data_IF_655046850999
#
_entry.id   IF_655046850999
#
_cell.length_a   1.000
_cell.length_b   1.000
_cell.length_c   1.000
_cell.angle_alpha   90.00
_cell.angle_beta   90.00
_cell.angle_gamma   90.00
#
_symmetry.space_group_name_H-M   'P 1'
#
loop_
_entity.id
_entity.type
_entity.pdbx_description
1 polymer ?
#
# COMPACT_ATOMS: atom_id res chain seq x y z
N UNK A 1 16.81 29.99 -58.42
CA UNK A 1 17.32 31.14 -59.23
C UNK A 1 16.70 32.19 -58.79
N UNK A 2 17.37 33.02 -58.36
CA UNK A 2 17.33 34.54 -57.67
C UNK A 2 17.49 35.97 -58.70
N UNK A 3 17.08 36.83 -58.44
CA UNK A 3 16.92 37.90 -59.37
C UNK A 3 16.03 38.88 -58.42
N UNK A 4 16.99 39.92 -58.23
CA UNK A 4 16.78 41.08 -57.17
C UNK A 4 15.95 42.07 -57.99
N UNK A 5 14.88 42.83 -57.27
CA UNK A 5 14.55 44.22 -57.43
C UNK A 5 13.88 44.67 -59.04
N UNK A 6 13.09 45.35 -59.14
CA UNK A 6 12.79 46.55 -59.18
C UNK A 6 11.57 46.91 -59.38
N UNK A 7 10.92 48.02 -58.75
CA UNK A 7 9.43 48.99 -58.75
C UNK A 7 8.39 48.88 -58.30
N UNK A 8 8.40 49.72 -57.22
CA UNK A 8 7.14 50.23 -56.62
C UNK A 8 5.78 50.56 -57.01
N UNK A 9 4.91 50.32 -56.53
CA UNK A 9 3.20 50.97 -56.48
C UNK A 9 3.19 50.89 -55.01
N UNK A 10 3.44 52.03 -54.31
CA UNK A 10 2.62 52.10 -53.10
C UNK A 10 0.85 52.29 -53.03
N UNK A 11 0.06 51.71 -51.90
CA UNK A 11 -0.91 52.02 -51.47
C UNK A 11 -2.02 50.78 -50.57
N UNK A 12 -1.75 51.21 -49.13
CA UNK A 12 -2.85 50.25 -48.65
C UNK A 12 -2.33 49.42 -47.58
N UNK A 13 -1.39 49.77 -46.40
CA UNK A 13 -1.53 49.25 -45.09
C UNK A 13 -2.34 49.12 -44.61
N UNK A 14 -3.15 47.88 -44.46
CA UNK A 14 -4.42 47.41 -43.75
C UNK A 14 -3.55 46.21 -42.98
N UNK A 15 -3.13 46.87 -41.80
CA UNK A 15 -2.65 45.74 -40.17
C UNK A 15 -4.28 45.92 -39.63
N UNK A 16 -5.17 44.75 -39.97
CA UNK A 16 -5.13 43.93 -39.54
C UNK A 16 -5.09 43.51 -38.42
N UNK A 17 -4.33 43.50 -36.94
CA UNK A 17 -3.85 43.15 -35.93
C UNK A 17 -4.80 41.86 -35.90
N UNK A 18 -4.35 40.77 -36.29
CA UNK A 18 -4.65 39.39 -36.10
C UNK A 18 -3.84 38.63 -34.97
N UNK A 19 -4.46 39.54 -33.27
CA UNK A 19 -3.84 39.19 -32.72
C UNK A 19 -3.99 37.21 -32.54
N UNK A 20 -2.70 36.43 -33.17
CA UNK A 20 -2.81 35.25 -32.46
C UNK A 20 -2.22 34.90 -31.19
N UNK A 21 -3.42 34.48 -30.35
CA UNK A 21 -3.04 34.06 -29.51
C UNK A 21 -3.40 32.33 -29.32
N UNK A 22 -1.61 32.23 -29.38
CA UNK A 22 -0.90 30.89 -29.02
C UNK A 22 -1.92 30.80 -27.73
N UNK A 23 -2.65 29.46 -28.19
CA UNK A 23 -3.22 28.22 -26.73
C UNK A 23 -2.14 27.92 -26.19
N UNK A 24 -1.65 28.29 -25.10
CA UNK A 24 -0.83 27.76 -24.42
C UNK A 24 -1.92 26.33 -23.64
N UNK A 25 -1.28 24.86 -24.29
CA UNK A 25 -1.76 23.76 -23.99
C UNK A 25 -1.22 23.73 -22.26
N UNK A 26 -1.88 23.58 -21.25
CA UNK A 26 -1.46 23.78 -20.15
C UNK A 26 -1.45 21.87 -19.87
N UNK A 27 0.07 21.50 -19.80
CA UNK A 27 -0.02 20.25 -19.55
C UNK A 27 0.23 19.43 -18.06
N UNK A 28 -1.33 18.93 -18.10
CA UNK A 28 -2.14 18.64 -16.79
C UNK A 28 -0.67 17.37 -16.79
N UNK A 29 -0.21 17.90 -15.58
CA UNK A 29 1.01 16.40 -15.32
C UNK A 29 -0.70 15.52 -14.12
N UNK A 30 -0.10 13.98 -14.76
CA UNK A 30 -0.87 13.10 -14.00
C UNK A 30 -0.33 12.99 -12.33
N UNK A 31 -1.46 13.33 -11.72
CA UNK A 31 -1.42 13.25 -10.32
C UNK A 31 -2.02 11.45 -9.68
N UNK A 32 -1.54 10.96 -9.90
CA UNK A 32 -2.03 9.67 -9.40
C UNK A 32 -2.27 9.83 -8.01
N UNK A 33 -3.64 9.54 -8.09
CA UNK A 33 -4.31 9.23 -6.43
C UNK A 33 -4.92 8.01 -6.53
N UNK A 34 -4.21 6.82 -6.90
CA UNK A 34 -4.95 5.17 -6.58
C UNK A 34 -4.33 5.02 -5.23
N UNK A 35 -5.67 5.49 -4.25
CA UNK A 35 -6.38 4.48 -3.05
C UNK A 35 -6.80 3.22 -3.13
N UNK A 36 -6.49 2.08 -2.86
CA UNK A 36 -6.95 0.79 -2.78
C UNK A 36 -7.41 0.43 -1.53
N UNK A 37 -8.40 -0.27 -1.32
CA UNK A 37 -9.00 -0.48 -0.05
C UNK A 37 -8.16 -1.83 0.33
N UNK A 38 -7.55 -1.75 1.48
CA UNK A 38 -7.01 -2.66 2.40
C UNK A 38 -7.90 -3.10 2.71
N UNK A 39 -8.50 -4.91 2.99
CA UNK A 39 -8.98 -5.46 3.79
C UNK A 39 -8.39 -5.07 4.98
N UNK A 40 -9.26 -5.46 6.46
CA UNK A 40 -9.20 -5.39 7.83
C UNK A 40 -7.62 -6.63 7.97
N UNK A 41 -6.78 -6.04 9.10
CA UNK A 41 -5.58 -6.68 9.10
C UNK A 41 -6.11 -8.03 9.92
N UNK A 42 -5.69 -9.27 8.93
CA UNK A 42 -6.20 -10.28 9.49
C UNK A 42 -5.41 -11.38 9.36
N UNK A 43 -5.66 -12.65 10.35
CA UNK A 43 -4.25 -13.82 9.99
C UNK A 43 -4.92 -14.44 8.45
N UNK A 44 -6.00 -14.13 8.16
CA UNK A 44 -6.41 -14.79 6.63
C UNK A 44 -6.78 -13.70 6.03
N UNK A 45 -5.86 -12.93 5.56
CA UNK A 45 -5.81 -12.01 4.36
C UNK A 45 -4.63 -12.42 3.29
N UNK A 46 -5.06 -11.96 1.88
CA UNK A 46 -4.53 -12.49 1.17
C UNK A 46 -3.39 -11.24 1.22
N UNK A 47 -3.72 -10.04 1.15
CA UNK A 47 -2.60 -9.09 1.31
C UNK A 47 -1.42 -9.39 2.48
N UNK A 48 -0.44 -8.80 2.00
CA UNK A 48 0.62 -8.58 3.13
C UNK A 48 1.21 -7.36 3.16
N UNK A 49 0.63 -6.56 3.94
CA UNK A 49 0.94 -4.85 4.23
C UNK A 49 2.32 -4.77 4.85
N UNK A 50 2.59 -5.96 5.64
CA UNK A 50 3.61 -5.62 6.33
C UNK A 50 4.76 -6.54 6.27
N UNK A 51 6.16 -6.03 7.05
CA UNK A 51 7.12 -6.48 6.58
C UNK A 51 7.25 -8.53 7.58
N UNK A 52 6.48 -7.96 8.49
CA UNK A 52 5.99 -8.54 9.89
C UNK A 52 4.99 -9.09 9.61
N UNK A 53 4.92 -10.54 9.01
CA UNK A 53 3.65 -11.07 9.46
C UNK A 53 3.11 -11.23 11.04
N UNK A 54 3.63 -11.25 11.70
CA UNK A 54 3.23 -10.82 12.97
C UNK A 54 2.41 -10.21 13.27
N UNK A 55 2.24 -8.84 12.50
CA UNK A 55 1.14 -7.87 12.72
C UNK A 55 0.08 -8.31 12.48
N UNK A 56 -0.34 -9.53 11.69
CA UNK A 56 -1.40 -9.58 11.08
C UNK A 56 -2.09 -11.04 12.12
N UNK A 57 -0.92 -11.17 13.16
CA UNK A 57 -1.21 -12.64 13.94
C UNK A 57 -2.90 -12.25 14.66
N UNK A 58 -3.71 -13.12 14.85
CA UNK A 58 -4.63 -13.56 16.24
C UNK A 58 -3.81 -12.97 17.31
N UNK A 59 -4.81 -12.19 18.75
CA UNK A 59 -4.04 -12.33 19.81
C UNK A 59 -3.94 -13.76 20.40
N UNK A 60 -2.89 -13.93 21.33
CA UNK A 60 -2.69 -14.77 22.08
C UNK A 60 -3.47 -15.56 22.51
N UNK A 61 -3.77 -16.76 22.23
CA UNK A 61 -4.48 -18.09 22.12
C UNK A 61 -4.15 -18.83 23.97
N UNK A 62 -4.55 -18.93 25.18
CA UNK A 62 -3.99 -19.67 25.99
C UNK A 62 -4.82 -21.16 26.55
N UNK A 63 -3.48 -22.04 26.10
CA UNK A 63 -3.70 -23.35 26.10
C UNK A 63 -2.54 -23.82 27.73
N UNK A 64 -3.88 -25.44 27.88
CA UNK A 64 -3.35 -26.02 29.06
C UNK A 64 -3.29 -27.61 28.28
N UNK A 65 -2.24 -28.57 28.92
CA UNK A 65 -2.75 -29.78 29.00
C UNK A 65 -3.70 -30.50 28.80
N UNK A 66 -4.50 -31.42 28.26
CA UNK A 66 -5.70 -32.25 28.53
C UNK A 66 -6.90 -30.98 28.92
N UNK A 67 -6.57 -29.92 28.54
CA UNK A 67 -7.76 -28.80 28.15
C UNK A 67 -8.04 -28.40 26.66
N UNK A 68 -9.86 -28.78 26.70
CA UNK A 68 -9.62 -27.90 25.06
C UNK A 68 -9.14 -26.82 24.91
N UNK A 69 -8.85 -26.41 23.28
CA UNK A 69 -8.59 -25.28 23.20
C UNK A 69 -9.05 -24.11 23.31
N UNK A 70 -8.33 -22.96 23.56
CA UNK A 70 -8.57 -21.72 23.99
C UNK A 70 -8.59 -21.47 25.81
N UNK A 71 -8.84 -22.99 26.76
CA UNK A 71 -9.34 -22.89 27.80
C UNK A 71 -7.82 -23.39 28.77
N UNK A 72 -6.44 -22.42 28.51
CA UNK A 72 -5.67 -22.22 29.57
C UNK A 72 -5.71 -21.11 30.60
N UNK A 73 -4.66 -20.84 31.10
CA UNK A 73 -5.06 -19.70 31.92
C UNK A 73 -4.88 -18.61 31.45
N UNK A 74 -5.23 -17.18 32.55
CA UNK A 74 -4.77 -15.58 31.70
C UNK A 74 -3.65 -15.40 31.75
N UNK A 75 -2.91 -15.40 30.45
CA UNK A 75 -1.80 -14.85 30.11
C UNK A 75 -0.94 -14.19 30.73
N UNK A 76 -0.05 -13.95 31.28
CA UNK A 76 0.95 -12.56 31.81
C UNK A 76 1.51 -11.49 30.63
N UNK A 77 1.21 -10.96 30.38
CA UNK A 77 1.28 -9.96 29.05
C UNK A 77 2.35 -8.42 29.44
N UNK A 78 3.42 -8.18 28.80
CA UNK A 78 4.06 -7.07 28.99
C UNK A 78 3.02 -5.91 28.16
N UNK A 79 3.13 -5.09 28.26
CA UNK A 79 2.76 -3.72 27.85
C UNK A 79 2.37 -3.34 25.91
N UNK A 80 2.97 -4.65 25.72
CA UNK A 80 3.17 -4.28 23.95
C UNK A 80 2.47 -5.86 23.86
N UNK A 81 2.25 -6.24 24.59
CA UNK A 81 1.09 -7.98 24.34
C UNK A 81 2.28 -8.84 24.23
N UNK A 82 2.82 -9.11 24.49
CA UNK A 82 4.15 -10.47 24.98
C UNK A 82 4.19 -11.04 25.85
N UNK A 83 4.18 -12.32 26.07
CA UNK A 83 3.94 -13.36 26.79
C UNK A 83 5.46 -13.48 27.59
N UNK A 84 5.19 -12.68 28.93
CA UNK A 84 6.28 -12.58 29.49
C UNK A 84 7.09 -13.94 30.68
N UNK A 85 5.61 -14.88 30.64
CA UNK A 85 5.69 -16.20 31.38
C UNK A 85 4.83 -17.04 31.29
N UNK A 86 4.75 -18.42 31.33
CA UNK A 86 3.71 -19.65 31.48
C UNK A 86 3.94 -20.27 32.33
N UNK A 87 2.67 -20.58 32.60
CA UNK A 87 2.46 -21.80 33.62
C UNK A 87 3.14 -23.35 33.62
N UNK A 88 3.19 -23.93 34.75
CA UNK A 88 3.11 -25.25 33.82
C UNK A 88 2.34 -25.78 33.38
N UNK A 89 3.09 -26.64 32.19
CA UNK A 89 1.57 -27.34 31.33
C UNK A 89 0.82 -26.56 30.75
N UNK A 90 1.09 -25.15 30.26
CA UNK A 90 0.62 -23.80 29.48
C UNK A 90 1.44 -23.73 28.20
N UNK A 91 0.84 -23.42 27.39
CA UNK A 91 1.75 -22.59 26.31
C UNK A 91 0.44 -21.61 25.64
N UNK A 92 1.21 -20.72 24.94
CA UNK A 92 0.48 -19.62 24.19
C UNK A 92 0.53 -20.08 22.76
N UNK A 93 -0.08 -19.53 22.02
CA UNK A 93 -0.09 -19.58 20.38
C UNK A 93 -0.85 -18.80 19.97
N UNK A 94 -0.49 -18.38 18.62
CA UNK A 94 -1.82 -17.90 17.62
C UNK A 94 -1.53 -18.20 16.12
N UNK A 95 -2.92 -17.76 15.55
CA UNK A 95 -2.99 -17.89 14.43
C UNK A 95 -2.62 -17.08 13.69
N UNK A 96 -1.87 -17.19 12.02
CA UNK A 96 -1.18 -16.63 11.31
C UNK A 96 -1.18 -17.32 9.71
N UNK A 97 -1.45 -16.64 9.12
CA UNK A 97 -1.29 -16.83 7.98
C UNK A 97 -2.59 -18.19 7.26
N UNK A 98 -3.60 -18.17 7.85
CA UNK A 98 -4.79 -19.10 7.80
C UNK A 98 -5.37 -19.05 6.65
N UNK A 99 -5.13 -18.59 5.87
CA UNK A 99 -5.82 -18.60 4.63
C UNK A 99 -5.51 -19.02 3.28
N UNK A 100 -6.31 -20.65 2.80
CA UNK A 100 -6.04 -21.22 1.06
C UNK A 100 -5.11 -20.13 0.13
N UNK A 101 -4.66 -20.78 -0.20
CA UNK A 101 -4.06 -20.06 -1.50
C UNK A 101 -3.13 -18.77 -1.59
N UNK A 102 -2.85 -17.96 0.03
CA UNK A 102 -2.07 -16.89 0.30
C UNK A 102 -0.90 -16.91 -0.32
N UNK A 103 -0.84 -15.61 -0.67
CA UNK A 103 0.57 -15.57 -1.25
C UNK A 103 1.68 -14.91 -0.71
N UNK A 104 2.26 -15.78 0.20
CA UNK A 104 3.32 -15.66 1.46
C UNK A 104 4.56 -15.83 0.40
N UNK A 105 5.84 -14.88 0.61
CA UNK A 105 7.00 -14.96 0.39
C UNK A 105 7.55 -16.68 0.76
N UNK A 106 8.10 -17.47 -0.35
CA UNK A 106 9.17 -18.67 0.68
C UNK A 106 10.65 -18.23 1.36
N UNK A 107 10.14 -18.79 2.24
CA UNK A 107 11.60 -18.79 3.11
C UNK A 107 11.60 -18.94 4.74
N UNK A 108 12.72 -19.19 5.70
CA UNK A 108 12.49 -19.10 6.83
C UNK A 108 11.91 -17.83 7.31
N UNK A 109 11.21 -17.55 8.29
CA UNK A 109 10.63 -16.87 9.32
C UNK A 109 11.05 -17.43 10.43
N UNK A 110 11.96 -16.14 10.94
CA UNK A 110 12.45 -15.74 12.17
C UNK A 110 11.17 -14.61 13.43
N UNK A 111 11.38 -15.07 14.21
CA UNK A 111 10.50 -14.42 15.45
C UNK A 111 11.81 -13.97 16.42
#
# INVERSE_FOLDING_TARGET
MNRREFLQASMGFFVSSGVLIALETKTFKPQPKLGMNLSGIADWNTELPFVDVFRMSRPWVSQRKGASWGQGPKLDLDEHGWVKRLEPDCWAETLMCTIEGGHYPSGEYIV
#
